data_IF_660490884689
#
_entry.id   IF_660490884689
#
_cell.length_a   1.000
_cell.length_b   1.000
_cell.length_c   1.000
_cell.angle_alpha   90.00
_cell.angle_beta   90.00
_cell.angle_gamma   90.00
#
_symmetry.space_group_name_H-M   'P 1'
#
loop_
_entity.id
_entity.type
_entity.pdbx_description
1 polymer ?
#
# COMPACT_ATOMS: atom_id res chain seq x y z
N UNK A 1 -16.56 -18.68 4.87
CA UNK A 1 -17.85 -19.22 5.60
C UNK A 1 -18.16 -20.60 4.97
N UNK A 2 -17.87 -20.60 3.42
CA UNK A 2 -18.03 -21.72 2.07
C UNK A 2 -16.82 -22.82 2.93
N UNK A 3 -18.06 -23.90 3.38
CA UNK A 3 -16.79 -25.11 3.72
C UNK A 3 -15.93 -25.71 2.67
N UNK A 4 -15.88 -25.30 1.47
CA UNK A 4 -14.98 -25.71 0.45
C UNK A 4 -14.27 -24.71 0.32
N UNK A 5 -13.97 -23.63 1.07
CA UNK A 5 -13.00 -22.67 1.22
C UNK A 5 -11.88 -22.80 2.55
N UNK A 6 -11.91 -23.74 3.02
CA UNK A 6 -11.27 -24.31 4.01
C UNK A 6 -10.72 -25.73 3.80
N UNK A 7 -9.41 -25.82 4.32
CA UNK A 7 -8.45 -27.29 4.16
C UNK A 7 -9.41 -28.44 4.98
N UNK A 8 -10.47 -27.64 6.23
CA UNK A 8 -10.49 -28.62 7.08
C UNK A 8 -12.03 -29.24 6.92
N UNK A 9 -12.34 -28.42 5.38
CA UNK A 9 -13.82 -28.36 5.05
C UNK A 9 -14.82 -28.29 6.29
N UNK A 10 -14.54 -27.35 7.19
CA UNK A 10 -15.76 -27.22 8.18
C UNK A 10 -15.51 -25.18 7.95
N UNK A 11 -16.54 -24.71 7.90
CA UNK A 11 -16.82 -23.41 8.04
C UNK A 11 -16.04 -22.55 8.76
N UNK A 12 -15.64 -21.62 8.28
CA UNK A 12 -14.35 -20.50 9.18
C UNK A 12 -15.63 -19.66 9.66
N UNK A 13 -15.14 -19.48 11.00
CA UNK A 13 -15.80 -18.55 11.64
C UNK A 13 -16.23 -17.00 10.71
N UNK A 14 -17.32 -16.03 11.08
CA UNK A 14 -17.71 -14.90 10.43
C UNK A 14 -16.69 -13.48 10.64
N UNK A 15 -16.26 -13.59 11.57
CA UNK A 15 -15.04 -12.71 11.52
C UNK A 15 -14.19 -12.63 11.37
N UNK A 16 -13.39 -14.11 11.25
CA UNK A 16 -11.80 -14.29 10.48
C UNK A 16 -12.41 -14.15 9.10
N UNK A 17 -13.47 -14.60 8.48
CA UNK A 17 -13.63 -14.71 6.82
C UNK A 17 -13.70 -13.43 6.45
N UNK A 18 -14.50 -12.42 7.12
CA UNK A 18 -14.92 -10.94 6.67
C UNK A 18 -13.78 -10.11 6.70
N UNK A 19 -12.62 -10.60 8.02
CA UNK A 19 -11.56 -9.65 8.41
C UNK A 19 -10.85 -9.89 6.89
N UNK A 20 -10.36 -11.22 6.53
CA UNK A 20 -9.98 -12.00 5.50
C UNK A 20 -10.14 -11.20 4.01
N UNK A 21 -11.82 -10.78 3.77
CA UNK A 21 -11.83 -10.44 2.92
C UNK A 21 -11.55 -9.12 2.42
N UNK A 22 -11.84 -8.13 3.85
CA UNK A 22 -11.72 -6.57 3.83
C UNK A 22 -9.89 -6.91 3.82
N UNK A 23 -9.34 -7.18 4.54
CA UNK A 23 -7.91 -7.20 3.73
C UNK A 23 -7.42 -7.49 2.57
N UNK A 24 -8.05 -8.62 1.69
CA UNK A 24 -7.98 -8.93 0.29
C UNK A 24 -8.30 -7.53 -0.18
N UNK A 25 -9.71 -7.30 -0.04
CA UNK A 25 -10.07 -6.51 -0.84
C UNK A 25 -9.32 -4.93 -0.74
N UNK A 26 -9.00 -4.42 0.44
CA UNK A 26 -8.43 -3.30 0.90
C UNK A 26 -6.45 -3.72 0.07
N UNK A 27 -6.38 -4.77 0.09
CA UNK A 27 -4.77 -5.04 -0.29
C UNK A 27 -4.00 -5.02 0.80
N UNK A 28 -4.45 -4.93 2.14
CA UNK A 28 -3.46 -4.92 3.21
C UNK A 28 -2.42 -6.26 3.91
N UNK A 29 -3.11 -7.61 3.25
CA UNK A 29 -2.19 -8.67 3.84
C UNK A 29 -2.24 -8.78 5.29
N UNK A 30 -2.93 -8.33 6.23
CA UNK A 30 -2.96 -8.68 7.42
C UNK A 30 -4.00 -9.94 7.61
N UNK A 31 -3.74 -10.95 8.42
CA UNK A 31 -4.53 -12.04 8.77
C UNK A 31 -4.65 -12.34 10.00
N UNK A 32 -5.57 -13.02 10.52
CA UNK A 32 -5.68 -13.48 11.24
C UNK A 32 -5.75 -14.95 11.86
N UNK A 33 -5.29 -15.62 10.36
CA UNK A 33 -5.76 -17.11 10.18
C UNK A 33 -4.58 -17.12 9.26
N UNK A 34 -3.64 -18.30 9.50
CA UNK A 34 -2.65 -18.69 7.46
C UNK A 34 -3.06 -18.66 6.59
N UNK A 35 -2.63 -18.13 5.53
CA UNK A 35 -3.38 -18.16 4.36
C UNK A 35 -2.66 -19.82 3.64
N UNK A 36 -2.23 -20.41 4.14
CA UNK A 36 -1.39 -21.28 3.29
C UNK A 36 -2.11 -22.63 3.78
N UNK A 37 -2.54 -22.57 5.21
CA UNK A 37 -2.38 -23.67 6.02
C UNK A 37 -4.15 -23.94 6.03
N UNK A 38 -4.93 -22.77 6.09
CA UNK A 38 -6.22 -22.53 6.48
C UNK A 38 -6.78 -22.70 5.86
N UNK A 39 -6.88 -21.93 4.14
CA UNK A 39 -7.59 -21.77 2.78
C UNK A 39 -7.24 -23.05 1.65
N UNK A 40 -8.52 -23.39 1.45
CA UNK A 40 -7.74 -24.49 0.55
C UNK A 40 -7.27 -23.69 -0.76
N UNK A 41 -6.95 -24.65 -2.26
CA UNK A 41 -7.05 -23.66 -3.49
C UNK A 41 -8.11 -22.90 -3.92
N UNK A 42 -9.25 -23.06 -3.64
CA UNK A 42 -10.51 -22.38 -4.08
C UNK A 42 -10.50 -21.22 -3.14
N UNK A 43 -10.64 -20.96 -1.55
CA UNK A 43 -10.42 -20.15 -0.44
C UNK A 43 -9.03 -19.33 -1.50
N UNK A 44 -7.87 -19.88 -1.62
CA UNK A 44 -7.04 -19.11 -1.94
C UNK A 44 -7.03 -18.09 -3.55
N UNK A 45 -7.49 -18.78 -4.11
CA UNK A 45 -8.10 -18.46 -5.55
C UNK A 45 -8.89 -17.39 -5.37
N UNK A 46 -9.96 -17.47 -4.34
CA UNK A 46 -11.13 -15.97 -4.13
C UNK A 46 -10.14 -15.06 -3.34
N UNK A 47 -9.20 -15.62 -2.56
CA UNK A 47 -8.35 -14.26 -2.05
C UNK A 47 -7.34 -13.81 -3.18
N UNK A 48 -6.89 -14.42 -4.14
CA UNK A 48 -6.32 -13.52 -4.96
C UNK A 48 -6.77 -12.79 -6.48
N UNK A 49 -8.66 -13.40 -6.48
CA UNK A 49 -9.36 -12.55 -7.41
C UNK A 49 -9.64 -10.96 -6.23
N UNK A 50 -9.68 -11.26 -5.31
CA UNK A 50 -10.05 -10.03 -4.23
C UNK A 50 -8.63 -8.83 -4.40
N UNK A 51 -7.60 -9.38 -3.78
CA UNK A 51 -6.44 -9.15 -4.45
C UNK A 51 -6.15 -8.10 -5.55
N UNK A 52 -7.08 -8.43 -6.45
CA UNK A 52 -6.68 -8.07 -8.07
C UNK A 52 -7.53 -6.92 -7.82
N UNK A 53 -8.70 -7.46 -7.84
CA UNK A 53 -9.95 -6.17 -7.54
C UNK A 53 -9.89 -4.77 -7.16
N UNK A 54 -8.97 -5.55 -5.60
CA UNK A 54 -8.81 -3.81 -4.75
C UNK A 54 -7.46 -3.89 -5.41
N UNK A 55 -6.03 -4.17 -5.53
CA UNK A 55 -5.21 -3.92 -6.45
C UNK A 55 -5.37 -2.72 -7.78
N UNK A 56 -5.99 -2.80 -8.83
CA UNK A 56 -6.46 -2.41 -9.24
C UNK A 56 -7.05 -0.99 -9.36
N UNK A 57 -7.89 -1.17 -8.32
CA UNK A 57 -9.37 -0.55 -7.73
C UNK A 57 -11.21 -0.84 -8.08
N UNK A 58 -11.74 -1.16 -7.33
CA UNK A 58 -13.18 -1.39 -7.92
C UNK A 58 -13.55 -0.69 -8.79
N UNK A 59 -13.75 0.87 -9.04
CA UNK A 59 -13.98 1.35 -10.05
C UNK A 59 -13.11 1.32 -11.34
N UNK A 60 -12.32 1.06 -11.59
CA UNK A 60 -11.35 0.27 -12.70
C UNK A 60 -11.62 -0.86 -12.73
N UNK A 61 -12.00 -1.72 -12.11
CA UNK A 61 -12.45 -3.06 -12.43
C UNK A 61 -14.11 -3.20 -12.99
N UNK A 62 -14.91 -1.99 -12.69
CA UNK A 62 -16.28 -1.89 -12.74
C UNK A 62 -16.12 -1.68 -14.16
N UNK A 63 -15.53 -0.36 -14.57
CA UNK A 63 -15.24 0.46 -16.06
C UNK A 63 -14.58 -0.75 -17.06
N UNK A 64 -13.70 -1.26 -16.57
CA UNK A 64 -13.37 -2.32 -17.36
C UNK A 64 -13.95 -4.05 -17.77
N UNK A 65 -14.90 -3.75 -16.79
CA UNK A 65 -16.53 -5.24 -16.94
C UNK A 65 -17.43 -4.57 -17.95
N UNK A 66 -17.72 -3.10 -18.24
CA UNK A 66 -18.29 -2.17 -19.11
C UNK A 66 -17.49 -2.29 -20.32
N UNK A 67 -16.21 -2.14 -20.31
CA UNK A 67 -15.91 -2.06 -21.98
C UNK A 67 -15.57 -3.32 -22.19
N UNK A 68 -15.13 -4.80 -21.41
CA UNK A 68 -15.66 -5.82 -21.87
C UNK A 68 -16.76 -5.96 -22.19
N UNK A 69 -17.61 -5.73 -21.95
CA UNK A 69 -18.83 -5.95 -22.35
C UNK A 69 -19.60 -5.63 -23.86
N UNK A 70 -18.38 -4.76 -24.00
CA UNK A 70 -18.96 -3.65 -25.13
C UNK A 70 -19.80 -2.59 -25.11
N UNK A 71 -20.01 -2.18 -24.20
CA UNK A 71 -20.79 -1.08 -23.17
C UNK A 71 -20.45 0.19 -23.41
N UNK A 72 -20.80 1.42 -24.11
CA UNK A 72 -20.34 2.80 -23.76
C UNK A 72 -20.10 3.02 -22.63
N UNK A 73 -18.69 3.65 -21.66
CA UNK A 73 -18.38 4.79 -20.56
C UNK A 73 -19.05 5.73 -20.73
N UNK A 74 -20.21 5.86 -20.06
CA UNK A 74 -20.77 6.71 -19.95
C UNK A 74 -19.93 8.21 -18.93
N UNK A 75 -20.46 9.15 -19.07
CA UNK A 75 -20.00 10.51 -18.41
C UNK A 75 -19.78 10.57 -16.81
N UNK A 76 -20.78 10.13 -16.17
CA UNK A 76 -20.14 9.88 -14.98
C UNK A 76 -19.47 8.86 -14.52
N UNK A 77 -19.14 7.63 -15.40
CA UNK A 77 -18.36 6.34 -15.08
C UNK A 77 -16.71 6.89 -15.03
N UNK A 78 -16.86 8.02 -16.30
CA UNK A 78 -15.78 8.67 -16.18
C UNK A 78 -15.44 9.38 -15.43
N UNK A 79 -15.96 10.34 -15.32
CA UNK A 79 -15.80 11.20 -13.62
C UNK A 79 -15.61 10.25 -12.67
N UNK A 80 -15.71 9.45 -12.05
CA UNK A 80 -15.66 8.20 -10.99
C UNK A 80 -14.05 7.95 -11.11
N UNK A 81 -13.82 7.12 -12.47
CA UNK A 81 -12.64 6.81 -13.00
C UNK A 81 -11.56 8.04 -12.68
N UNK A 82 -12.05 9.14 -13.52
CA UNK A 82 -11.19 10.21 -13.24
C UNK A 82 -10.68 10.59 -11.57
N UNK A 83 -11.36 10.59 -10.93
CA UNK A 83 -11.31 10.51 -9.36
C UNK A 83 -10.83 9.63 -8.79
N UNK A 84 -11.37 8.65 -9.06
CA UNK A 84 -10.06 6.95 -8.47
C UNK A 84 -8.83 6.96 -8.96
N UNK A 85 -8.65 7.54 -10.21
CA UNK A 85 -7.35 7.45 -10.56
C UNK A 85 -6.76 8.75 -10.51
N UNK A 86 -6.76 9.38 -9.85
CA UNK A 86 -6.71 11.11 -9.46
C UNK A 86 -6.16 11.76 -10.80
N UNK A 87 -6.78 11.42 -11.64
CA UNK A 87 -6.55 12.31 -13.37
C UNK A 87 -7.12 13.18 -13.39
N UNK A 88 -7.00 14.80 -13.92
CA UNK A 88 -7.57 16.06 -14.33
C UNK A 88 -8.17 16.02 -15.97
N UNK A 89 -7.73 15.18 -16.72
CA UNK A 89 -8.43 15.42 -17.73
C UNK A 89 -9.52 13.86 -18.04
N UNK A 90 -10.75 14.53 -18.49
CA UNK A 90 -11.67 13.59 -19.08
C UNK A 90 -10.95 12.52 -19.89
N UNK A 91 -10.12 12.91 -21.41
CA UNK A 91 -9.93 12.31 -22.10
C UNK A 91 -8.82 11.52 -22.19
N UNK A 92 -8.85 10.40 -23.08
CA UNK A 92 -8.17 9.38 -23.12
C UNK A 92 -8.47 8.13 -21.93
N UNK A 93 -9.45 8.59 -21.18
CA UNK A 93 -9.30 7.01 -19.90
C UNK A 93 -9.85 5.93 -20.52
N UNK A 94 -10.49 5.57 -21.44
CA UNK A 94 -10.22 4.22 -22.06
C UNK A 94 -8.77 3.71 -22.68
N UNK A 95 -8.23 4.71 -23.04
CA UNK A 95 -6.92 3.99 -23.65
C UNK A 95 -5.61 3.99 -22.06
N UNK A 96 -6.07 4.99 -21.42
CA UNK A 96 -5.35 4.56 -19.90
C UNK A 96 -5.37 3.45 -19.28
N UNK A 97 -6.96 2.71 -19.52
CA UNK A 97 -7.45 1.69 -18.61
C UNK A 97 -6.89 0.86 -19.54
N UNK A 98 -6.47 0.46 -20.85
CA UNK A 98 -5.93 -0.56 -21.36
C UNK A 98 -4.86 -0.75 -20.85
N UNK A 99 -3.66 0.46 -21.11
CA UNK A 99 -2.27 0.56 -20.87
C UNK A 99 -2.41 0.25 -19.41
N UNK A 100 -3.44 0.34 -18.07
CA UNK A 100 -3.30 -0.32 -17.00
C UNK A 100 -3.84 -1.45 -16.85
N UNK A 101 -4.10 -2.01 -17.58
CA UNK A 101 -4.25 -3.44 -17.54
C UNK A 101 -3.84 -4.43 -18.65
N UNK A 102 -2.81 -3.92 -19.54
CA UNK A 102 -1.93 -4.61 -20.14
C UNK A 102 -0.40 -4.24 -19.61
N UNK A 103 -0.21 -2.96 -18.72
CA UNK A 103 1.31 -3.11 -17.99
C UNK A 103 0.66 -4.09 -17.13
N UNK A 104 0.13 -4.43 -15.89
CA UNK A 104 -0.10 -5.41 -14.84
C UNK A 104 0.02 -6.30 -15.13
N UNK A 105 -1.20 -6.91 -16.51
CA UNK A 105 -0.92 -8.22 -16.68
C UNK A 105 0.62 -9.02 -17.04
N UNK A 106 1.09 -8.16 -18.18
CA UNK A 106 2.68 -7.91 -18.30
C UNK A 106 3.60 -7.79 -16.98
N UNK A 107 3.31 -7.54 -16.26
CA UNK A 107 4.05 -7.78 -15.27
C UNK A 107 4.52 -8.53 -14.21
N UNK A 108 2.95 -8.48 -13.64
CA UNK A 108 2.07 -9.79 -13.22
C UNK A 108 2.83 -11.05 -13.72
N UNK A 109 2.77 -11.38 -14.83
CA UNK A 109 3.04 -12.95 -15.69
C UNK A 109 5.09 -12.74 -15.77
N UNK A 110 5.34 -11.41 -16.07
CA UNK A 110 6.91 -11.71 -15.67
C UNK A 110 7.72 -12.12 -14.19
N UNK A 111 6.68 -11.41 -13.81
CA UNK A 111 7.19 -11.69 -11.91
C UNK A 111 6.87 -13.36 -11.62
N UNK A 112 5.98 -14.09 -12.56
CA UNK A 112 5.86 -15.47 -12.22
C UNK A 112 6.65 -15.77 -12.55
N UNK A 113 7.14 -15.62 -13.99
CA UNK A 113 8.46 -16.47 -14.56
C UNK A 113 9.43 -16.06 -14.49
N UNK A 114 9.60 -15.63 -13.52
CA UNK A 114 10.91 -14.85 -13.12
C UNK A 114 11.19 -15.62 -11.24
N UNK A 115 9.73 -16.14 -10.51
CA UNK A 115 9.70 -16.41 -9.12
C UNK A 115 9.77 -17.81 -9.50
N UNK A 116 9.09 -18.30 -10.68
CA UNK A 116 9.06 -19.96 -10.91
C UNK A 116 9.87 -20.93 -10.42
N UNK A 117 11.45 -20.52 -10.83
CA UNK A 117 12.80 -21.35 -10.62
C UNK A 117 13.03 -21.30 -9.42
N UNK A 118 12.59 -20.63 -8.70
CA UNK A 118 12.96 -20.89 -7.16
C UNK A 118 11.90 -21.75 -6.31
N UNK A 119 10.64 -21.42 -6.61
CA UNK A 119 9.39 -21.58 -6.39
C UNK A 119 9.63 -23.92 -6.78
N UNK A 120 9.82 -23.82 -8.05
CA UNK A 120 10.00 -25.20 -8.82
C UNK A 120 11.19 -26.08 -8.01
N UNK A 121 11.95 -25.63 -7.68
CA UNK A 121 13.01 -26.30 -6.96
C UNK A 121 12.69 -26.92 -5.11
N UNK A 122 11.80 -25.58 -4.87
CA UNK A 122 11.44 -26.54 -3.40
C UNK A 122 9.41 -27.17 -3.93
N UNK A 123 8.74 -26.83 -4.60
CA UNK A 123 7.27 -27.22 -4.72
C UNK A 123 7.09 -28.25 -5.71
N UNK A 124 7.75 -28.29 -7.12
CA UNK A 124 7.93 -29.15 -8.14
C UNK A 124 6.91 -28.10 -9.21
N UNK A 125 6.69 -28.55 -10.26
CA UNK A 125 5.75 -28.23 -11.16
C UNK A 125 4.85 -26.87 -10.83
N UNK A 126 4.07 -28.00 -10.29
CA UNK A 126 2.30 -27.60 -10.40
C UNK A 126 2.08 -26.87 -8.89
N UNK A 127 2.85 -27.18 -8.27
CA UNK A 127 2.35 -25.81 -6.72
C UNK A 127 3.38 -25.15 -6.98
N UNK A 128 4.67 -24.80 -7.59
CA UNK A 128 5.18 -23.85 -7.85
C UNK A 128 4.81 -22.89 -8.60
N UNK A 129 3.99 -23.08 -9.71
CA UNK A 129 3.26 -22.43 -10.62
C UNK A 129 2.21 -21.77 -9.73
N UNK A 130 1.44 -22.87 -9.09
CA UNK A 130 0.68 -21.27 -8.03
C UNK A 130 0.86 -20.66 -6.98
N UNK A 131 2.47 -20.93 -6.44
CA UNK A 131 3.26 -20.38 -5.71
C UNK A 131 3.57 -19.01 -6.25
N UNK A 132 4.38 -19.03 -7.14
CA UNK A 132 4.89 -17.95 -7.89
C UNK A 132 3.75 -17.06 -8.87
N UNK A 133 2.46 -17.38 -8.82
CA UNK A 133 1.49 -16.62 -9.33
C UNK A 133 0.82 -15.85 -8.62
N UNK A 134 0.99 -16.58 -7.77
CA UNK A 134 0.29 -15.52 -5.73
C UNK A 134 1.23 -14.78 -5.47
N UNK A 135 2.57 -15.37 -5.48
CA UNK A 135 3.39 -14.26 -4.79
C UNK A 135 3.43 -12.97 -5.99
N UNK A 136 3.79 -13.39 -6.57
CA UNK A 136 3.94 -12.11 -8.17
C UNK A 136 2.37 -11.26 -8.35
N UNK A 137 1.52 -11.58 -7.92
CA UNK A 137 0.25 -11.06 -7.92
C UNK A 137 -0.03 -10.16 -6.96
N UNK A 138 0.64 -10.68 -5.35
CA UNK A 138 0.54 -10.23 -3.98
C UNK A 138 1.16 -9.23 -3.97
N UNK A 139 2.57 -9.57 -4.72
CA UNK A 139 3.61 -8.48 -4.31
C UNK A 139 3.85 -7.12 -5.46
N UNK A 140 2.60 -7.56 -6.55
CA UNK A 140 2.35 -6.17 -7.68
C UNK A 140 1.36 -5.29 -7.29
N UNK A 141 0.52 -6.08 -6.53
CA UNK A 141 -0.82 -5.61 -5.68
C UNK A 141 -0.60 -4.78 -4.33
N UNK A 142 0.85 -4.77 -4.06
CA UNK A 142 0.97 -4.85 -2.39
C UNK A 142 -0.05 -5.44 -1.36
N UNK A 143 -0.25 -6.15 -1.95
CA UNK A 143 -0.92 -7.26 -0.63
C UNK A 143 -0.70 -8.04 0.80
N UNK A 144 0.88 -8.24 0.27
CA UNK A 144 1.04 -8.68 1.53
C UNK A 144 0.69 -10.33 1.91
N UNK A 145 -0.22 -11.02 1.56
CA UNK A 145 -0.68 -12.25 1.81
C UNK A 145 0.54 -12.99 1.39
N UNK A 146 0.65 -13.96 1.44
CA UNK A 146 1.80 -15.42 0.70
C UNK A 146 1.36 -16.74 1.38
N UNK A 147 2.09 -17.74 0.88
CA UNK A 147 1.19 -18.85 1.14
C UNK A 147 2.79 -19.83 1.46
N UNK A 148 3.42 -19.13 1.98
CA UNK A 148 4.55 -19.97 2.93
C UNK A 148 4.63 -20.79 4.71
N UNK A 149 2.83 -20.62 5.05
CA UNK A 149 2.63 -20.90 6.41
C UNK A 149 3.16 -22.30 6.90
N UNK A 150 3.39 -23.44 5.42
CA UNK A 150 3.50 -24.61 5.53
C UNK A 150 5.24 -25.26 5.88
N UNK A 151 5.96 -23.99 5.54
CA UNK A 151 7.41 -23.90 5.50
C UNK A 151 8.17 -23.38 6.98
N UNK A 152 7.29 -23.14 7.86
CA UNK A 152 7.80 -22.91 9.26
C UNK A 152 8.22 -21.39 9.89
N UNK A 153 8.63 -20.59 8.90
CA UNK A 153 8.94 -19.55 9.08
C UNK A 153 7.83 -18.39 8.61
N UNK A 154 6.72 -18.06 8.89
CA UNK A 154 6.41 -16.90 8.62
C UNK A 154 6.62 -16.24 7.32
N UNK A 155 6.12 -15.48 5.86
CA UNK A 155 6.44 -14.84 4.72
C UNK A 155 7.67 -15.65 4.65
N UNK A 156 8.33 -14.48 3.70
CA UNK A 156 9.96 -14.92 2.92
C UNK A 156 10.52 -15.00 3.84
N UNK A 157 10.73 -15.48 5.44
CA UNK A 157 11.27 -15.73 5.76
C UNK A 157 12.72 -16.74 5.47
N UNK A 158 12.43 -18.11 4.76
CA UNK A 158 13.08 -19.19 4.51
C UNK A 158 13.91 -18.94 3.50
N UNK A 159 13.92 -17.48 2.38
CA UNK A 159 14.21 -16.58 1.35
C UNK A 159 15.17 -15.34 1.96
N UNK A 160 15.42 -15.08 3.22
CA UNK A 160 16.18 -13.72 3.67
C UNK A 160 17.46 -14.02 2.59
N UNK A 161 18.34 -14.99 2.82
CA UNK A 161 19.31 -14.61 1.90
C UNK A 161 19.40 -14.90 0.59
N UNK A 162 18.19 -15.30 -0.15
CA UNK A 162 18.02 -15.55 -1.87
C UNK A 162 18.20 -14.32 -2.38
N UNK A 163 19.30 -13.64 -3.26
CA UNK A 163 19.19 -12.64 -3.82
C UNK A 163 17.68 -12.33 -4.68
N UNK A 164 17.88 -13.38 -5.73
CA UNK A 164 16.89 -13.22 -6.74
C UNK A 164 15.91 -13.19 -5.92
N UNK A 165 15.16 -14.46 -5.50
CA UNK A 165 14.00 -14.15 -4.57
C UNK A 165 13.45 -12.33 -4.20
N UNK A 166 14.30 -11.76 -2.96
CA UNK A 166 13.96 -10.58 -2.94
C UNK A 166 14.00 -9.59 -3.93
N UNK A 167 15.23 -9.67 -4.82
CA UNK A 167 14.91 -8.63 -5.55
C UNK A 167 13.54 -8.44 -6.73
N UNK A 168 13.22 -9.46 -7.31
CA UNK A 168 12.31 -9.52 -8.02
C UNK A 168 10.72 -9.48 -7.34
N UNK A 169 10.43 -9.87 -5.67
CA UNK A 169 9.42 -9.59 -4.83
C UNK A 169 9.98 -8.12 -4.89
N UNK A 170 10.71 -7.30 -4.49
CA UNK A 170 10.98 -5.85 -4.28
C UNK A 170 10.72 -4.81 -5.43
N UNK A 171 10.93 -5.05 -6.73
CA UNK A 171 10.82 -4.83 -8.27
C UNK A 171 9.30 -5.05 -8.68
N UNK A 172 8.27 -5.85 -8.15
CA UNK A 172 7.01 -6.00 -8.11
C UNK A 172 6.86 -4.56 -7.12
N UNK A 173 7.02 -5.07 -5.82
CA UNK A 173 6.31 -4.01 -4.88
C UNK A 173 6.80 -2.34 -5.21
N UNK A 174 8.13 -2.21 -6.00
CA UNK A 174 8.18 -0.76 -6.30
C UNK A 174 7.41 -0.55 -7.87
N UNK A 175 6.59 -1.30 -8.56
CA UNK A 175 6.67 -1.13 -9.68
C UNK A 175 5.17 -0.84 -9.70
N UNK A 176 4.28 -1.83 -8.84
CA UNK A 176 2.74 -1.45 -7.97
C UNK A 176 2.72 -0.25 -7.27
N UNK A 177 3.67 -0.05 -6.36
CA UNK A 177 3.49 1.64 -5.79
C UNK A 177 4.07 2.91 -6.44
N UNK A 178 4.65 3.02 -7.84
CA UNK A 178 4.97 3.80 -7.94
C UNK A 178 3.89 4.82 -8.96
N UNK A 179 2.78 3.93 -8.88
CA UNK A 179 1.28 4.27 -9.92
C UNK A 179 1.11 4.47 -11.38
N UNK A 180 0.21 3.96 -11.65
CA UNK A 180 0.01 4.04 -13.51
C UNK A 180 -0.09 4.93 -13.68
N UNK A 181 -0.14 6.12 -13.74
CA UNK A 181 0.32 7.60 -13.99
C UNK A 181 1.72 8.11 -14.40
N UNK A 182 2.70 7.70 -13.49
CA UNK A 182 3.77 7.94 -13.24
C UNK A 182 4.61 6.61 -14.28
N UNK A 183 3.90 5.00 -14.51
CA UNK A 183 3.99 4.44 -16.06
C UNK A 183 4.31 4.84 -16.85
N UNK A 184 2.65 5.49 -17.33
CA UNK A 184 2.53 6.04 -18.27
C UNK A 184 3.24 7.03 -19.02
N UNK A 185 3.65 7.93 -17.87
CA UNK A 185 4.43 9.18 -18.20
C UNK A 185 6.38 8.60 -18.40
N UNK A 186 6.57 7.71 -18.05
CA UNK A 186 7.90 6.77 -18.08
C UNK A 186 7.96 6.35 -19.67
N UNK A 187 6.53 5.63 -19.65
CA UNK A 187 6.35 5.49 -21.22
C UNK A 187 6.08 6.13 -22.50
N UNK A 188 6.07 7.27 -22.32
CA UNK A 188 5.22 8.22 -23.39
C UNK A 188 6.68 8.75 -23.36
N UNK A 189 7.70 9.52 -22.43
CA UNK A 189 8.57 10.44 -22.38
C UNK A 189 9.95 9.53 -22.16
N UNK A 190 9.86 8.20 -22.13
CA UNK A 190 11.05 7.33 -21.72
C UNK A 190 12.39 8.22 -20.79
N UNK A 191 13.33 8.11 -21.12
CA UNK A 191 14.31 8.36 -20.58
C UNK A 191 14.54 10.33 -20.68
N UNK A 192 13.66 10.44 -20.98
CA UNK A 192 13.97 12.43 -21.24
C UNK A 192 13.21 13.35 -20.02
N UNK A 193 13.93 12.90 -19.37
CA UNK A 193 13.97 13.44 -17.57
C UNK A 193 12.80 14.84 -17.65
N UNK A 194 13.56 15.65 -18.28
CA UNK A 194 13.04 17.37 -18.49
C UNK A 194 11.51 16.92 -18.71
N UNK A 195 11.03 15.92 -19.89
CA UNK A 195 9.74 15.88 -20.16
C UNK A 195 8.96 15.63 -19.34
N UNK A 196 9.59 14.68 -18.03
CA UNK A 196 8.85 14.05 -17.27
C UNK A 196 7.62 15.12 -16.25
N UNK A 197 6.54 15.04 -16.39
CA UNK A 197 5.52 15.66 -15.07
C UNK A 197 6.17 15.70 -13.64
N UNK A 198 5.62 16.98 -13.05
CA UNK A 198 6.37 17.14 -11.83
C UNK A 198 5.80 16.66 -11.10
N UNK A 199 4.92 15.13 -10.96
CA UNK A 199 4.39 14.49 -10.20
C UNK A 199 5.29 13.11 -10.58
N UNK A 200 5.74 13.15 -11.36
CA UNK A 200 6.42 11.96 -11.56
C UNK A 200 7.68 11.98 -11.37
N UNK A 201 8.65 13.16 -10.98
CA UNK A 201 9.70 13.33 -10.96
C UNK A 201 9.63 13.48 -8.87
N UNK A 202 8.74 14.32 -8.58
CA UNK A 202 8.40 14.02 -7.06
C UNK A 202 8.25 12.23 -6.47
N UNK A 203 7.19 11.95 -7.41
CA UNK A 203 7.12 10.00 -6.99
C UNK A 203 8.75 9.41 -7.32
N UNK A 204 9.12 9.48 -8.06
CA UNK A 204 10.67 8.75 -8.30
C UNK A 204 12.07 9.33 -7.10
N UNK A 205 12.06 10.92 -6.89
CA UNK A 205 12.69 11.59 -6.04
C UNK A 205 12.17 10.58 -4.45
N UNK A 206 11.12 11.00 -4.16
CA UNK A 206 10.80 10.39 -2.80
C UNK A 206 10.86 8.96 -2.45
N UNK A 207 10.33 8.19 -3.51
CA UNK A 207 10.49 6.75 -3.42
C UNK A 207 11.60 6.04 -3.25
N UNK A 208 12.70 6.83 -3.92
CA UNK A 208 14.54 6.20 -3.80
C UNK A 208 14.49 6.81 -2.24
N UNK A 209 14.06 8.25 -1.81
CA UNK A 209 14.50 8.60 -0.74
C UNK A 209 13.98 7.51 0.70
N UNK A 210 12.88 7.10 0.32
CA UNK A 210 11.90 6.84 1.43
C UNK A 210 12.97 5.00 1.62
N UNK A 211 13.46 4.68 0.23
CA UNK A 211 13.95 3.33 0.24
C UNK A 211 15.07 3.38 0.58
N UNK A 212 16.33 4.50 -0.14
CA UNK A 212 17.57 4.33 0.41
C UNK A 212 18.01 4.91 1.98
N UNK A 213 17.40 5.72 2.27
CA UNK A 213 17.73 6.12 3.44
C UNK A 213 17.14 5.32 4.72
N UNK A 214 16.42 4.53 4.69
CA UNK A 214 15.79 3.89 5.86
C UNK A 214 16.80 2.38 5.50
N UNK A 215 16.88 1.67 4.44
CA UNK A 215 17.92 0.62 4.11
C UNK A 215 18.80 0.83 4.95
N UNK A 216 19.79 1.70 4.83
CA UNK A 216 21.27 2.12 5.40
C UNK A 216 20.81 2.18 7.14
N UNK A 217 20.04 2.88 7.80
CA UNK A 217 19.53 2.74 8.90
C UNK A 217 19.39 1.39 9.53
N UNK A 218 18.53 0.68 8.91
CA UNK A 218 18.41 -0.70 9.40
C UNK A 218 19.33 -1.49 9.17
N UNK A 219 20.51 -1.69 8.19
CA UNK A 219 21.32 -2.11 7.92
C UNK A 219 22.75 -1.76 9.41
N UNK A 220 22.64 -0.67 9.68
CA UNK A 220 23.58 -0.20 10.63
C UNK A 220 22.63 -0.64 12.49
N UNK A 221 21.61 -0.13 12.44
CA UNK A 221 20.71 -0.36 13.69
C UNK A 221 20.46 -1.76 14.07
N UNK A 222 19.60 -2.21 12.87
CA UNK A 222 18.54 -3.26 13.63
C UNK A 222 18.68 -4.91 13.13
N UNK A 223 19.74 -4.92 11.70
CA UNK A 223 20.15 -5.87 11.17
C UNK A 223 21.11 -6.56 11.48
N UNK A 224 21.81 -6.15 12.87
CA UNK A 224 23.01 -6.76 13.29
C UNK A 224 23.23 -8.32 13.95
N UNK A 225 21.78 -8.86 13.67
CA UNK A 225 21.58 -10.45 14.12
C UNK A 225 22.01 -11.24 13.16
N UNK A 226 21.57 -10.76 12.09
CA UNK A 226 21.76 -11.79 10.71
C UNK A 226 23.37 -11.56 10.38
N UNK A 227 23.52 -12.76 10.26
CA UNK A 227 24.87 -13.21 10.12
C UNK A 227 25.08 -13.64 7.91
N UNK A 228 24.21 -13.91 7.97
CA UNK A 228 24.04 -13.73 6.26
C UNK A 228 22.63 -12.91 5.31
N UNK A 229 22.83 -12.25 4.61
CA UNK A 229 21.60 -11.73 3.80
C UNK A 229 21.46 -10.40 4.16
N UNK A 230 22.26 -9.57 5.19
CA UNK A 230 22.26 -8.18 6.39
C UNK A 230 21.94 -7.18 5.42
N UNK A 231 22.34 -6.47 4.01
CA UNK A 231 22.40 -5.95 3.58
C UNK A 231 20.89 -5.86 2.66
N UNK A 232 21.15 -7.52 2.02
CA UNK A 232 19.32 -7.74 1.73
C UNK A 232 18.26 -7.25 2.33
N UNK A 233 18.15 -7.96 3.50
CA UNK A 233 17.38 -7.68 4.29
C UNK A 233 16.83 -6.30 4.68
N UNK A 234 17.71 -5.28 5.15
CA UNK A 234 17.82 -4.12 5.11
C UNK A 234 16.96 -3.40 3.96
N UNK A 235 17.47 -3.51 2.87
CA UNK A 235 16.86 -2.81 1.74
C UNK A 235 15.31 -3.28 1.62
N UNK A 236 15.35 -4.77 1.74
CA UNK A 236 13.83 -5.09 1.53
C UNK A 236 12.67 -4.87 2.56
N UNK A 237 13.23 -4.68 3.98
CA UNK A 237 12.57 -4.00 5.18
C UNK A 237 12.37 -2.58 4.72
N UNK A 238 12.86 -1.99 3.98
CA UNK A 238 12.68 -0.30 3.46
C UNK A 238 11.74 -0.39 2.40
N UNK A 239 11.60 -1.32 1.49
CA UNK A 239 10.84 -1.89 0.47
C UNK A 239 10.21 -1.82 0.98
N UNK A 240 9.60 -2.94 1.92
CA UNK A 240 8.36 -3.92 2.07
C UNK A 240 7.58 -2.77 3.09
N UNK A 241 7.89 -1.96 3.85
CA UNK A 241 7.08 -1.01 5.16
C UNK A 241 6.09 -0.31 4.01
N UNK A 242 6.48 -0.12 2.24
CA UNK A 242 5.47 0.91 1.96
C UNK A 242 4.61 0.34 0.93
N UNK A 243 4.03 -0.48 2.33
CA UNK A 243 2.26 -0.99 1.65
C UNK A 243 2.87 -2.35 1.02
N UNK A 244 3.83 -3.18 1.66
CA UNK A 244 3.92 -4.50 0.44
C UNK A 244 3.31 -5.41 1.31
N UNK A 245 4.02 -5.71 2.65
CA UNK A 245 3.66 -6.80 3.80
C UNK A 245 4.06 -7.75 3.57
N UNK A 246 5.27 -8.12 3.13
CA UNK A 246 6.11 -9.43 3.24
C UNK A 246 6.83 -9.65 4.20
N UNK A 247 7.34 -10.57 4.77
CA UNK A 247 8.26 -10.62 6.03
C UNK A 247 9.35 -11.10 5.18
N UNK A 248 10.77 -10.67 5.63
CA UNK A 248 12.63 -11.53 5.31
C UNK A 248 12.90 -11.64 6.88
N UNK A 249 12.32 -10.81 8.11
CA UNK A 249 12.92 -11.26 9.22
C UNK A 249 11.44 -11.27 9.90
N UNK A 250 11.16 -11.64 11.39
CA UNK A 250 10.50 -11.24 11.94
C UNK A 250 10.78 -9.97 12.95
N UNK A 251 9.57 -8.88 13.34
CA UNK A 251 9.82 -7.21 13.28
C UNK A 251 9.87 -7.53 14.84
N UNK A 252 9.36 -8.56 15.45
CA UNK A 252 9.67 -8.56 16.99
C UNK A 252 11.27 -8.63 17.41
N UNK A 253 12.02 -8.86 16.56
CA UNK A 253 13.50 -8.67 16.94
C UNK A 253 14.14 -7.13 16.29
N UNK A 254 13.49 -6.15 16.00
CA UNK A 254 14.05 -5.40 16.39
C UNK A 254 13.64 -3.99 16.77
N UNK A 255 14.73 -3.22 16.79
CA UNK A 255 14.76 -2.42 17.77
C UNK A 255 13.38 -1.46 17.97
N UNK A 256 13.19 -0.95 19.14
CA UNK A 256 12.05 -0.06 19.51
C UNK A 256 12.33 1.35 18.29
N UNK A 257 13.38 2.04 17.97
CA UNK A 257 13.94 2.94 17.06
C UNK A 257 13.59 2.10 15.58
N UNK A 258 13.79 0.55 15.66
CA UNK A 258 13.96 0.55 14.02
C UNK A 258 12.19 0.35 13.76
N UNK A 259 11.43 -0.27 15.07
CA UNK A 259 9.87 -0.04 14.73
C UNK A 259 9.28 1.41 14.78
N UNK A 260 9.77 2.30 15.34
CA UNK A 260 9.24 3.89 14.95
C UNK A 260 9.60 4.01 13.43
N UNK A 261 10.63 3.71 13.13
CA UNK A 261 10.96 4.10 11.87
C UNK A 261 10.13 3.22 10.72
N UNK A 262 9.54 1.87 11.20
CA UNK A 262 9.09 1.27 10.31
C UNK A 262 7.19 1.77 10.33
N UNK A 263 7.12 2.32 11.53
CA UNK A 263 5.74 3.11 11.69
C UNK A 263 5.64 4.50 10.81
N UNK A 264 6.35 5.48 10.54
CA UNK A 264 6.66 6.34 10.01
C UNK A 264 6.46 6.01 8.13
N UNK A 265 7.29 4.97 8.10
CA UNK A 265 7.24 4.40 6.30
C UNK A 265 5.97 3.43 5.78
N UNK A 266 5.23 3.02 7.32
CA UNK A 266 4.11 2.72 6.68
C UNK A 266 2.98 3.40 6.76
N UNK A 267 3.13 4.82 7.38
CA UNK A 267 2.10 5.97 7.40
C UNK A 267 2.30 6.58 5.77
N UNK A 268 3.37 6.51 5.57
CA UNK A 268 3.64 6.99 4.30
C UNK A 268 3.93 6.07 3.08
N UNK A 269 2.43 5.81 2.69
CA UNK A 269 2.33 4.52 1.42
C UNK A 269 3.17 5.32 -0.01
N UNK A 270 2.54 4.62 -1.07
CA UNK A 270 2.37 4.40 -2.43
C UNK A 270 2.38 5.83 -2.89
N UNK A 271 2.14 5.73 -4.42
CA UNK A 271 2.26 7.04 -4.84
C UNK A 271 0.47 7.21 -5.44
N UNK A 272 0.11 9.04 -5.55
CA UNK A 272 -1.54 8.52 -5.92
C UNK A 272 -1.34 7.52 -7.45
N UNK A 273 -2.90 6.67 -7.27
CA UNK A 273 -2.91 6.11 -8.46
C UNK A 273 -2.33 4.35 -8.57
N UNK A 274 -1.63 4.14 -7.70
CA UNK A 274 -0.88 3.27 -6.91
C UNK A 274 -2.19 2.23 -6.46
N UNK A 275 -1.36 0.74 -6.77
CA UNK A 275 -1.93 -0.56 -6.05
C UNK A 275 -1.80 -0.09 -4.08
N UNK A 276 -0.61 1.01 -4.29
CA UNK A 276 -0.75 1.34 -2.49
C UNK A 276 -1.62 1.85 -1.50
N UNK A 277 -1.98 1.93 -0.56
CA UNK A 277 -2.47 2.53 0.21
C UNK A 277 -2.14 3.70 1.28
N UNK A 278 -2.81 4.29 2.16
CA UNK A 278 -1.92 5.24 3.58
C UNK A 278 -2.04 6.72 2.62
N UNK A 279 -0.90 7.79 3.26
CA UNK A 279 -1.07 8.87 3.12
C UNK A 279 0.39 8.98 1.43
N UNK A 280 -0.12 9.67 0.80
CA UNK A 280 0.32 9.42 -0.37
C UNK A 280 1.82 10.15 -0.35
N UNK A 281 3.08 9.55 -1.06
CA UNK A 281 4.06 9.92 -1.35
C UNK A 281 4.25 11.54 -1.51
N UNK A 282 2.93 11.91 -2.66
CA UNK A 282 3.00 13.77 -3.09
C UNK A 282 2.71 14.38 -1.77
N UNK A 283 1.71 13.65 -1.23
CA UNK A 283 1.57 14.52 0.43
C UNK A 283 2.34 14.71 1.19
N UNK A 284 3.22 13.91 1.45
CA UNK A 284 4.48 13.89 2.22
C UNK A 284 5.34 14.97 2.12
N UNK A 285 5.49 14.70 0.09
CA UNK A 285 6.96 15.35 -0.14
C UNK A 285 5.87 16.90 -0.36
N UNK A 286 4.98 17.32 -0.49
CA UNK A 286 4.10 18.80 -0.09
C UNK A 286 4.66 19.26 1.08
N UNK A 287 3.95 18.57 2.27
CA UNK A 287 4.58 19.04 3.64
C UNK A 287 5.69 19.09 3.68
N UNK A 288 6.98 18.35 3.53
CA UNK A 288 8.26 18.47 3.94
C UNK A 288 8.86 20.04 2.94
N UNK A 289 8.42 19.72 1.63
CA UNK A 289 8.86 21.10 0.69
C UNK A 289 7.99 22.50 1.39
N UNK A 290 7.19 22.75 1.83
CA UNK A 290 6.60 23.68 2.46
C UNK A 290 7.77 24.40 3.60
N UNK A 291 7.27 23.26 4.24
CA UNK A 291 7.96 23.13 5.90
C UNK A 291 9.38 23.76 5.04
N UNK A 292 10.11 23.61 4.53
CA UNK A 292 11.47 24.21 3.69
C UNK A 292 11.20 25.58 3.39
N UNK A 293 10.37 25.90 2.68
CA UNK A 293 10.02 27.05 1.73
C UNK A 293 10.15 27.92 3.13
N UNK A 294 9.06 27.89 4.23
CA UNK A 294 8.89 28.49 5.46
C UNK A 294 10.13 29.17 6.30
N UNK A 295 10.73 27.82 5.78
CA UNK A 295 12.38 27.62 7.09
C UNK A 295 13.30 29.09 6.06
N UNK A 296 12.95 28.75 4.52
CA UNK A 296 13.86 29.74 3.98
C UNK A 296 13.26 31.12 3.75
N UNK A 297 11.99 31.48 4.53
CA UNK A 297 11.46 32.71 4.10
C UNK A 297 11.06 33.23 3.09
N UNK A 298 10.64 31.98 1.99
CA UNK A 298 10.19 32.07 0.46
C UNK A 298 8.63 31.77 0.82
N UNK A 299 7.76 33.30 0.14
CA UNK A 299 6.73 33.37 -0.11
C UNK A 299 6.06 31.87 -1.00
N UNK A 300 6.73 31.49 -1.82
CA UNK A 300 6.22 30.74 -2.96
C UNK A 300 6.27 28.78 -2.38
N UNK A 301 6.15 27.97 -2.31
CA UNK A 301 6.51 26.47 -2.69
C UNK A 301 7.13 26.16 -4.21
N UNK A 302 8.45 26.09 -4.51
CA UNK A 302 8.68 26.20 -5.51
C UNK A 302 9.29 24.50 -5.42
N UNK A 303 9.05 23.64 -6.71
CA UNK A 303 9.74 22.23 -6.66
C UNK A 303 10.30 22.00 -7.88
N UNK A 304 11.28 22.00 -8.53
CA UNK A 304 11.52 21.67 -9.99
C UNK A 304 10.98 22.44 -10.85
N UNK A 305 11.13 23.66 -10.64
CA UNK A 305 11.22 25.34 -11.88
C UNK A 305 9.96 24.79 -11.53
N UNK A 306 8.91 24.77 -10.46
CA UNK A 306 7.29 24.62 -10.66
C UNK A 306 6.92 25.37 -9.27
N UNK A 307 5.63 25.60 -9.21
CA UNK A 307 4.80 26.19 -7.84
C UNK A 307 3.48 25.60 -7.54
N UNK A 308 3.95 24.91 -6.37
CA UNK A 308 2.76 24.21 -5.76
C UNK A 308 1.53 24.98 -5.19
N UNK A 309 0.37 24.97 -5.42
CA UNK A 309 -0.42 25.94 -5.10
C UNK A 309 -0.81 25.70 -3.16
N UNK A 310 -1.29 26.72 -2.91
CA UNK A 310 -1.76 26.72 -1.38
C UNK A 310 -2.77 25.97 -1.71
N UNK A 311 -3.63 25.82 -1.95
CA UNK A 311 -4.48 24.95 -2.30
C UNK A 311 -4.68 23.33 -1.95
N UNK A 312 -3.50 22.76 -2.48
CA UNK A 312 -3.06 21.58 -2.84
C UNK A 312 -1.97 21.56 -0.86
N UNK A 313 -1.60 22.36 -0.50
CA UNK A 313 -1.03 22.32 0.58
C UNK A 313 -1.86 22.06 1.69
N UNK A 314 -3.02 22.63 1.77
CA UNK A 314 -4.40 22.64 2.55
C UNK A 314 -4.86 21.18 2.74
N UNK A 315 -5.29 20.92 1.48
CA UNK A 315 -5.47 19.90 1.47
C UNK A 315 -4.39 18.57 1.72
N UNK A 316 -3.34 18.61 1.92
CA UNK A 316 -1.74 17.62 2.50
C UNK A 316 -1.96 17.95 3.73
N UNK A 317 -2.19 19.02 4.64
CA UNK A 317 -2.25 19.27 5.62
C UNK A 317 -3.44 18.32 6.80
N UNK A 318 -4.76 19.02 6.22
CA UNK A 318 -5.92 18.17 6.34
C UNK A 318 -5.77 16.79 6.40
N UNK A 319 -5.36 15.75 5.11
CA UNK A 319 -4.95 14.71 5.04
C UNK A 319 -4.20 14.15 6.27
N UNK A 320 -2.77 14.69 5.86
CA UNK A 320 -1.99 14.31 7.35
C UNK A 320 -2.69 14.28 9.11
N UNK A 321 -3.19 15.17 9.36
CA UNK A 321 -3.80 16.07 10.21
C UNK A 321 -4.65 14.58 10.83
N UNK A 322 -6.10 14.20 9.69
CA UNK A 322 -6.90 13.28 9.99
C UNK A 322 -6.01 11.54 10.09
N UNK A 323 -5.12 11.55 9.23
CA UNK A 323 -4.55 10.40 9.42
C UNK A 323 -3.95 10.28 10.71
N UNK A 324 -2.81 10.85 10.95
CA UNK A 324 -1.87 11.30 12.43
C UNK A 324 -3.26 11.43 13.48
N UNK A 325 -4.46 11.39 13.11
CA UNK A 325 -5.33 11.22 14.42
C UNK A 325 -5.86 10.33 14.46
N UNK A 326 -6.04 9.59 13.54
CA UNK A 326 -6.81 8.23 13.22
C UNK A 326 -5.70 7.03 13.80
N UNK A 327 -4.58 7.38 13.44
CA UNK A 327 -3.63 6.50 13.69
C UNK A 327 -3.36 6.44 15.51
N UNK A 328 -3.24 7.43 16.42
CA UNK A 328 -2.56 7.58 17.32
C UNK A 328 -4.48 7.40 18.20
N UNK A 329 -4.85 7.78 17.72
CA UNK A 329 -6.65 7.14 18.72
C UNK A 329 -6.69 5.97 18.43
N UNK A 330 -6.76 5.28 17.52
CA UNK A 330 -6.58 3.97 17.06
C UNK A 330 -5.40 3.00 17.79
N UNK A 331 -4.51 3.59 17.96
CA UNK A 331 -3.28 2.78 18.98
C UNK A 331 -3.96 2.84 20.18
N UNK A 332 -4.32 4.22 20.87
CA UNK A 332 -4.76 3.87 22.05
C UNK A 332 -5.69 3.40 22.51
N UNK A 333 -6.60 3.02 21.33
CA UNK A 333 -7.85 1.97 21.69
C UNK A 333 -7.25 0.84 21.68
N UNK A 334 -5.93 0.22 20.76
CA UNK A 334 -5.44 -0.97 21.12
C UNK A 334 -5.02 -1.19 22.39
N UNK A 335 -4.06 -0.65 22.66
CA UNK A 335 -3.04 -0.85 24.19
C UNK A 335 -4.18 -0.63 25.20
N UNK A 336 -5.38 0.36 24.84
CA UNK A 336 -6.15 0.41 26.10
C UNK A 336 -7.45 -1.12 26.74
N UNK A 337 -7.78 -1.78 25.12
CA UNK A 337 -8.86 -2.67 25.61
C UNK A 337 -7.92 -4.27 25.38
N UNK A 338 -6.58 -4.52 24.45
CA UNK A 338 -5.79 -5.30 24.35
C UNK A 338 -4.86 -5.74 25.27
N UNK A 339 -4.42 -4.45 26.05
CA UNK A 339 -3.24 -4.75 26.84
C UNK A 339 -1.97 -4.56 25.97
N UNK A 340 -2.12 -4.28 24.84
CA UNK A 340 -1.07 -4.40 23.84
C UNK A 340 0.06 -3.19 24.38
N UNK A 341 1.61 -3.18 24.19
CA UNK A 341 2.38 -2.42 24.12
C UNK A 341 1.76 -1.06 23.15
N UNK A 342 2.39 0.21 23.80
CA UNK A 342 1.77 1.16 22.86
C UNK A 342 2.79 1.34 21.86
N UNK A 343 3.75 0.60 21.37
CA UNK A 343 5.10 0.83 19.90
C UNK A 343 4.23 -0.66 18.97
N UNK A 344 3.78 -1.47 20.15
CA UNK A 344 3.20 -2.83 19.35
C UNK A 344 1.86 -2.09 18.60
N UNK A 345 0.89 -1.51 19.13
CA UNK A 345 -0.26 -0.92 18.87
C UNK A 345 -0.21 -0.22 17.52
N UNK A 346 0.73 0.91 17.83
CA UNK A 346 1.21 1.52 16.53
C UNK A 346 1.42 1.26 15.44
N UNK A 347 2.56 -0.44 15.50
CA UNK A 347 3.12 -1.01 14.48
C UNK A 347 1.47 -1.19 13.73
N UNK A 348 0.49 -2.33 14.32
CA UNK A 348 -0.57 -2.42 13.57
C UNK A 348 -1.22 -1.83 13.15
N UNK A 349 -1.61 -0.85 14.01
CA UNK A 349 -2.63 0.24 13.35
C UNK A 349 -2.44 1.19 12.40
N UNK A 350 -0.87 1.58 12.24
CA UNK A 350 -0.27 2.35 11.12
C UNK A 350 -0.03 0.96 9.63
N UNK A 351 0.42 -0.17 10.02
CA UNK A 351 0.02 -1.14 9.18
C UNK A 351 -1.09 -1.36 8.39
N UNK A 352 -2.48 -1.31 9.51
CA UNK A 352 -3.59 -1.53 8.97
C UNK A 352 -4.19 0.15 8.56
N UNK A 353 -3.87 0.71 8.36
CA UNK A 353 -3.91 2.13 8.21
C UNK A 353 -3.63 2.45 6.81
N UNK A 354 -2.06 2.19 7.03
CA UNK A 354 -1.15 1.83 5.66
C UNK A 354 -1.47 1.12 4.51
N UNK A 355 -2.49 -0.15 4.74
CA UNK A 355 -2.53 -1.03 4.24
C UNK A 355 -1.21 -1.67 3.78
N UNK A 356 -0.61 -1.94 4.93
CA UNK A 356 0.79 -2.84 4.75
C UNK A 356 0.78 -4.23 4.60
N UNK A 357 0.15 -4.58 5.76
CA UNK A 357 0.11 -6.44 5.96
C UNK A 357 1.54 -6.57 7.11
N UNK A 358 2.21 -5.86 7.29
CA UNK A 358 2.97 -6.03 8.57
C UNK A 358 2.40 -5.91 10.00
N UNK A 359 2.86 -7.98 10.33
CA UNK A 359 2.55 -7.51 12.12
C UNK A 359 3.56 -7.83 12.78
N UNK A 360 3.39 -7.75 13.95
CA UNK A 360 4.10 -8.27 15.35
C UNK A 360 3.37 -9.53 15.45
N UNK A 361 2.63 -10.35 14.97
CA UNK A 361 2.04 -11.25 15.70
C UNK A 361 1.04 -10.78 16.34
N UNK A 362 0.29 -9.89 16.20
CA UNK A 362 -0.46 -8.96 17.46
C UNK A 362 -2.09 -9.11 16.78
N UNK A 363 -2.57 -9.14 15.14
CA UNK A 363 -2.89 -9.21 14.85
C UNK A 363 -4.48 -10.52 15.35
N UNK A 364 -3.99 -11.82 15.63
CA UNK A 364 -4.52 -12.92 15.66
C UNK A 364 -4.99 -12.88 17.02
N UNK A 365 -4.48 -12.09 18.27
CA UNK A 365 -4.63 -12.17 19.77
C UNK A 365 -5.47 -11.66 19.96
N UNK A 366 -6.16 -10.34 18.99
CA UNK A 366 -6.61 -8.75 19.65
C UNK A 366 -8.46 -9.38 19.55
N UNK A 367 -9.22 -8.49 20.58
CA UNK A 367 -10.03 -8.92 20.72
C UNK A 367 -10.96 -8.38 19.34
N UNK A 368 -12.23 -8.88 19.27
CA UNK A 368 -13.35 -8.27 18.23
C UNK A 368 -13.59 -6.76 18.01
N UNK A 369 -13.55 -6.04 19.03
CA UNK A 369 -14.01 -4.44 18.93
C UNK A 369 -12.72 -4.13 18.09
N UNK A 370 -11.63 -4.91 18.58
CA UNK A 370 -10.27 -4.01 17.77
C UNK A 370 -10.12 -4.56 16.46
N UNK A 371 -10.52 -5.82 16.10
CA UNK A 371 -10.15 -6.57 14.62
C UNK A 371 -11.31 -5.31 13.78
N UNK A 372 -12.51 -4.71 14.46
CA UNK A 372 -13.63 -4.36 13.64
C UNK A 372 -12.79 -3.27 13.51
N UNK A 373 -12.33 -2.58 14.29
CA UNK A 373 -11.74 -1.05 14.59
C UNK A 373 -10.49 -1.14 13.10
N UNK A 374 -9.68 -2.52 13.37
CA UNK A 374 -8.03 -2.50 12.19
C UNK A 374 -9.18 -2.67 10.66
N UNK A 375 -10.34 -3.43 10.86
CA UNK A 375 -11.04 -3.66 9.72
C UNK A 375 -11.38 -2.22 9.02
N UNK A 376 -12.11 -1.24 9.25
CA UNK A 376 -12.54 0.03 9.21
C UNK A 376 -11.15 0.98 8.77
N UNK A 377 -9.92 1.05 9.89
CA UNK A 377 -8.81 1.25 9.27
C UNK A 377 -8.38 0.77 7.72
N UNK A 378 -8.42 -0.27 7.35
CA UNK A 378 -7.94 -0.47 5.85
C UNK A 378 -8.43 0.20 5.29
N UNK A 379 -10.19 -0.26 5.25
CA UNK A 379 -11.14 0.39 4.45
C UNK A 379 -10.55 2.32 3.94
N UNK A 380 -10.50 2.55 5.32
CA UNK A 380 -10.08 4.13 5.40
C UNK A 380 -8.41 4.45 4.51
N UNK A 381 -7.69 3.73 4.99
CA UNK A 381 -6.59 3.91 4.09
C UNK A 381 -6.37 3.44 2.18
N UNK A 382 -7.50 2.59 2.26
CA UNK A 382 -7.38 2.21 0.85
C UNK A 382 -8.24 3.04 0.04
N UNK A 383 -9.63 3.48 0.67
CA UNK A 383 -10.26 4.09 -0.03
C UNK A 383 -10.01 5.98 -0.34
N UNK A 384 -8.90 6.06 0.75
CA UNK A 384 -7.95 7.54 0.68
C UNK A 384 -9.45 8.16 1.51
N UNK A 385 -8.66 9.48 2.58
CA UNK A 385 -9.29 10.28 3.41
C UNK A 385 -10.10 10.97 2.65
N UNK A 386 -9.64 11.64 1.80
CA UNK A 386 -10.52 13.00 1.36
C UNK A 386 -11.42 12.37 0.25
N UNK A 387 -11.49 11.28 -0.66
CA UNK A 387 -12.52 10.65 -0.85
C UNK A 387 -14.27 10.63 0.27
N UNK A 388 -13.23 9.91 1.50
CA UNK A 388 -14.51 10.19 1.79
C UNK A 388 -15.12 11.05 2.39
N UNK A 389 -14.28 12.57 2.83
CA UNK A 389 -14.32 13.79 3.54
C UNK A 389 -15.28 14.30 2.49
N UNK A 390 -15.34 14.17 0.82
CA UNK A 390 -15.96 14.72 -0.23
C UNK A 390 -17.20 13.78 0.06
N UNK A 391 -17.42 12.87 0.37
CA UNK A 391 -18.42 11.67 -0.03
C UNK A 391 -19.62 12.15 0.83
N UNK A 392 -19.08 12.62 2.35
CA UNK A 392 -20.18 13.11 3.32
C UNK A 392 -20.48 14.96 3.09
N UNK A 393 -19.48 15.52 2.41
CA UNK A 393 -19.63 16.99 2.72
C UNK A 393 -20.66 17.04 1.04
N UNK A 394 -21.70 17.25 0.45
CA UNK A 394 -22.22 17.78 -0.27
C UNK A 394 -21.40 19.56 -0.93
N UNK A 395 -21.02 19.30 -1.99
CA UNK A 395 -20.51 20.40 -2.10
C UNK A 395 -21.66 21.37 -2.41
N UNK A 396 -21.94 22.41 -1.69
CA UNK A 396 -22.55 23.86 -0.91
C UNK A 396 -21.59 24.80 -2.06
N UNK A 397 -22.15 25.08 -2.89
CA UNK A 397 -21.40 26.27 -3.30
C UNK A 397 -21.31 26.83 -2.68
N UNK A 398 -19.86 27.47 -2.25
CA UNK A 398 -19.57 28.49 -1.00
C UNK A 398 -19.75 30.14 -1.99
N UNK A 399 -20.99 31.07 -1.26
CA UNK A 399 -21.27 31.74 -1.66
C UNK A 399 -19.81 32.66 -0.96
N UNK A 400 -19.09 33.26 -1.96
CA UNK A 400 -17.67 34.02 -1.58
C UNK A 400 -17.87 35.25 -0.49
N UNK A 401 -17.91 34.60 0.48
CA UNK A 401 -18.73 35.63 1.72
C UNK A 401 -17.07 35.67 2.49
N UNK A 402 -15.94 36.74 2.15
CA UNK A 402 -14.79 36.90 3.20
C UNK A 402 -15.13 37.55 4.14
N UNK A 403 -14.65 36.84 5.52
CA UNK A 403 -14.76 37.32 6.80
C UNK A 403 -13.56 38.33 7.02
N UNK A 404 -13.54 39.26 7.40
CA UNK A 404 -12.74 40.02 7.80
C UNK A 404 -11.10 39.52 8.54
N UNK A 405 -9.99 39.85 8.30
CA UNK A 405 -8.96 38.66 8.50
C UNK A 405 -8.53 39.19 9.57
N UNK A 406 -7.81 38.27 11.09
CA UNK A 406 -7.61 38.80 12.29
C UNK A 406 -5.75 38.25 12.48
N UNK A 407 -5.25 38.55 13.01
CA UNK A 407 -3.88 37.87 12.42
C UNK A 407 -3.88 37.24 13.65
N UNK A 408 -3.88 35.70 14.21
CA UNK A 408 -3.28 34.73 15.27
C UNK A 408 -1.61 34.68 15.28
N UNK A 409 -1.41 34.58 16.80
CA UNK A 409 0.29 34.52 16.75
C UNK A 409 0.63 32.80 17.09
N UNK A 410 1.10 32.42 15.50
CA UNK A 410 1.36 31.06 15.93
C UNK A 410 2.67 31.09 16.77
N UNK A 411 3.14 30.08 17.54
CA UNK A 411 4.24 30.21 18.62
C UNK A 411 5.97 29.48 17.83
#
# INVERSE_FOLDING_TARGET
MLPIAAQARISTDFLSALFTAVSASCVTGLTVVDTANHWSLFGQAVILILIQIGGLGVVTMAVTITVASGQKVGLMQRSTMQDALSIHQLGGIVRLLRFVLAFTAGIELCGTLLLFPVFYQDFGVLQGIWMALFHAISAFCNAGFDLMGSQGGGSLMTYVANPWMNLVIMALIASGGLGFLTWADLHENRFRVHQWRLQTKIILSMTAFLILLPAVIFYFGDMSFLTNGRGLAAFFQSVTARTAGFNTINIEDMTEAGKCIMVLLMFTGGAPGSTAGGIKTTTAFTLLIAMFSILRYRLDIECFSRRISLETLQEAVAIFLLYALLLFSSSIFLSYFDGAEMIDSLVETSSALGTVGLSIGLTDKLSTPSKCLLMLLMYFGRVGALTLVYAFHSRKSHLVRRVPEEKLTIG
#
